data_IF_096094867210
#
_entry.id   IF_096094867210
#
_cell.length_a   1.000
_cell.length_b   1.000
_cell.length_c   1.000
_cell.angle_alpha   90.00
_cell.angle_beta   90.00
_cell.angle_gamma   90.00
#
_symmetry.space_group_name_H-M   'P 1'
#
loop_
_entity.id
_entity.type
_entity.pdbx_description
1 polymer ?
#
# COMPACT_ATOMS: atom_id res chain seq x y z
N UNK A 1 -8.40 -19.01 -18.12
CA UNK A 1 -7.64 -18.98 -16.91
C UNK A 1 -8.55 -17.63 -16.36
N UNK A 2 -8.73 -17.90 -15.15
CA UNK A 2 -9.78 -16.69 -14.72
C UNK A 2 -8.93 -15.47 -14.13
N UNK A 3 -8.90 -14.83 -14.59
CA UNK A 3 -8.11 -13.47 -13.89
C UNK A 3 -8.93 -13.13 -12.60
N UNK A 4 -8.73 -13.71 -11.44
CA UNK A 4 -9.24 -13.15 -10.33
C UNK A 4 -8.56 -12.12 -9.58
N UNK A 5 -9.01 -10.93 -9.67
CA UNK A 5 -8.77 -10.03 -8.36
C UNK A 5 -9.39 -9.83 -7.52
N UNK A 6 -8.56 -9.64 -5.94
CA UNK A 6 -9.68 -9.60 -4.95
C UNK A 6 -8.96 -8.05 -4.11
N UNK A 7 -10.02 -7.52 -4.04
CA UNK A 7 -9.47 -5.83 -3.41
C UNK A 7 -10.19 -5.51 -2.39
N UNK A 8 -10.44 -5.63 -1.05
CA UNK A 8 -10.68 -5.22 -0.12
C UNK A 8 -9.89 -3.95 0.37
N UNK A 9 -10.71 -2.85 0.56
CA UNK A 9 -10.04 -1.51 1.44
C UNK A 9 -11.26 -1.08 2.35
N UNK A 10 -10.74 -0.91 3.64
CA UNK A 10 -11.61 -0.66 4.76
C UNK A 10 -10.61 0.11 5.92
N UNK A 11 -11.37 0.70 7.05
CA UNK A 11 -10.99 1.44 7.59
C UNK A 11 -9.78 0.91 8.51
N UNK A 12 -9.05 -0.09 8.29
CA UNK A 12 -8.33 -0.88 9.34
C UNK A 12 -7.15 -0.91 8.03
N UNK A 13 -7.36 -0.89 6.82
CA UNK A 13 -6.45 -1.23 6.06
C UNK A 13 -6.53 -1.58 4.52
N UNK A 14 -6.00 -2.10 3.37
CA UNK A 14 -6.25 -2.36 2.36
C UNK A 14 -5.65 -3.93 2.28
N UNK A 15 -5.91 -4.68 1.15
CA UNK A 15 -5.84 -6.35 0.91
C UNK A 15 -5.98 -5.82 -0.88
N UNK A 16 -5.19 -5.85 -1.24
CA UNK A 16 -4.87 -5.95 -3.16
C UNK A 16 -4.50 -7.28 -3.47
N UNK A 17 -5.14 -8.27 -4.41
CA UNK A 17 -4.42 -9.40 -5.32
C UNK A 17 -4.98 -9.23 -6.76
N UNK A 18 -4.06 -9.33 -7.39
CA UNK A 18 -4.47 -9.70 -8.59
C UNK A 18 -3.32 -10.62 -9.58
N UNK A 19 -3.43 -11.08 -10.89
CA UNK A 19 -2.74 -11.53 -11.19
C UNK A 19 -1.58 -10.86 -12.29
N UNK A 20 -1.95 -10.14 -13.02
CA UNK A 20 -1.57 -9.53 -13.69
C UNK A 20 -2.40 -7.91 -13.97
N UNK A 21 -1.87 -6.73 -13.43
CA UNK A 21 -2.70 -5.35 -14.10
C UNK A 21 -1.61 -4.41 -14.15
N UNK A 22 -2.07 -3.26 -14.47
CA UNK A 22 -1.44 -2.29 -14.55
C UNK A 22 -2.42 -0.96 -14.18
N UNK A 23 -3.01 -1.35 -12.37
CA UNK A 23 -3.70 -0.92 -11.85
C UNK A 23 -3.17 -0.01 -10.99
N UNK A 24 -3.67 0.98 -10.43
CA UNK A 24 -3.77 1.70 -8.82
C UNK A 24 -5.32 2.02 -8.16
N UNK A 25 -4.70 1.66 -7.06
CA UNK A 25 -5.46 1.60 -6.00
C UNK A 25 -5.20 2.29 -5.07
N UNK A 26 -6.00 3.42 -4.48
CA UNK A 26 -5.97 4.41 -3.10
C UNK A 26 -6.78 4.18 -2.23
N UNK A 27 -6.11 4.68 -0.51
CA UNK A 27 -7.61 5.30 0.08
C UNK A 27 -6.22 6.23 0.89
N UNK A 28 -7.04 7.39 1.59
CA UNK A 28 -6.81 8.23 3.01
C UNK A 28 -7.04 7.78 4.23
N UNK A 29 -6.52 7.71 4.65
CA UNK A 29 -6.74 7.34 6.38
C UNK A 29 -6.23 8.31 7.17
N UNK A 30 -7.26 8.37 8.15
CA UNK A 30 -6.63 9.28 9.37
C UNK A 30 -6.13 8.35 10.60
N UNK A 31 -4.68 9.25 10.54
CA UNK A 31 -3.83 8.32 11.61
C UNK A 31 -3.34 9.22 12.78
N UNK A 32 -3.61 8.40 13.78
CA UNK A 32 -2.94 9.08 15.12
C UNK A 32 -1.92 8.94 15.09
N UNK A 33 -1.11 9.80 15.75
CA UNK A 33 0.38 9.73 16.20
C UNK A 33 0.47 8.14 16.98
N UNK A 34 -0.18 7.11 17.00
CA UNK A 34 0.07 6.05 18.04
C UNK A 34 0.09 5.10 16.93
N UNK A 35 -1.07 4.96 15.48
CA UNK A 35 -1.43 4.36 14.66
C UNK A 35 -0.25 4.67 13.62
N UNK A 36 -0.05 5.72 13.41
CA UNK A 36 1.47 5.75 12.50
C UNK A 36 2.64 5.34 12.28
N UNK A 37 2.79 4.74 13.70
CA UNK A 37 4.00 4.06 14.34
C UNK A 37 3.63 2.36 13.89
N UNK A 38 2.47 2.17 13.51
CA UNK A 38 1.82 0.63 13.67
C UNK A 38 1.25 0.30 12.09
N UNK A 39 1.49 1.25 11.61
CA UNK A 39 1.48 0.68 10.01
C UNK A 39 2.26 -0.20 9.33
N UNK A 40 1.63 -1.39 9.16
CA UNK A 40 2.69 -2.45 8.55
C UNK A 40 2.29 -2.68 7.00
N UNK A 41 3.28 -3.38 6.11
CA UNK A 41 2.93 -3.74 4.86
C UNK A 41 3.61 -5.03 4.81
N UNK A 42 2.69 -5.95 4.19
CA UNK A 42 3.06 -7.00 3.12
C UNK A 42 3.26 -7.15 2.07
N UNK A 43 3.81 -7.60 1.26
CA UNK A 43 4.00 -7.29 -0.07
C UNK A 43 4.96 -8.55 -1.06
N UNK A 44 3.95 -9.00 -1.94
CA UNK A 44 4.73 -10.02 -3.13
C UNK A 44 4.04 -9.88 -4.44
N UNK A 45 5.36 -10.34 -5.37
CA UNK A 45 4.80 -10.42 -6.67
C UNK A 45 5.66 -11.13 -7.39
N UNK A 46 5.56 -12.25 -8.52
CA UNK A 46 7.32 -13.04 -9.04
C UNK A 46 7.67 -12.15 -10.15
N UNK A 47 7.08 -11.37 -10.93
CA UNK A 47 8.04 -10.08 -11.80
C UNK A 47 7.06 -8.98 -11.59
N UNK A 48 7.97 -7.63 -12.56
CA UNK A 48 7.79 -6.55 -12.25
C UNK A 48 7.90 -5.56 -10.98
N UNK A 49 7.34 -4.41 -11.09
CA UNK A 49 7.47 -3.74 -9.21
C UNK A 49 6.12 -3.09 -8.95
N UNK A 50 6.43 -3.30 -7.55
CA UNK A 50 4.83 -2.63 -6.83
C UNK A 50 5.63 -1.56 -6.44
N UNK A 51 4.93 -0.39 -6.61
CA UNK A 51 5.63 0.82 -5.61
C UNK A 51 3.95 1.17 -4.99
N UNK A 52 4.69 1.91 -3.58
CA UNK A 52 3.58 2.39 -2.58
C UNK A 52 3.97 3.88 -2.48
N UNK A 53 3.29 4.91 -3.15
CA UNK A 53 2.81 5.81 -2.45
C UNK A 53 2.52 6.67 -1.31
N UNK A 54 3.09 7.33 -0.87
CA UNK A 54 2.29 8.06 0.65
C UNK A 54 2.14 9.69 0.48
N UNK A 55 1.48 9.89 0.37
CA UNK A 55 0.88 11.65 0.69
C UNK A 55 0.37 12.34 1.92
N UNK A 56 0.90 13.46 2.31
CA UNK A 56 0.37 14.29 2.63
C UNK A 56 0.25 15.92 2.76
N UNK A 57 -0.46 16.90 2.36
CA UNK A 57 -0.42 18.21 1.40
C UNK A 57 0.35 18.03 0.37
N UNK A 58 1.93 18.50 0.60
CA UNK A 58 3.17 18.66 -0.93
C UNK A 58 3.75 17.47 -0.54
N UNK A 59 4.10 17.04 0.90
CA UNK A 59 4.86 15.21 1.54
C UNK A 59 4.17 14.88 0.51
N UNK A 60 5.50 14.13 -0.23
CA UNK A 60 5.25 12.51 -0.84
C UNK A 60 6.30 12.05 -0.79
N UNK A 61 5.96 10.52 -0.91
CA UNK A 61 7.16 9.17 -0.37
C UNK A 61 6.63 8.20 -1.28
N UNK A 62 7.30 7.97 -2.13
CA UNK A 62 7.51 6.03 -2.75
C UNK A 62 8.60 5.58 -2.61
N UNK A 63 7.68 4.55 -2.69
CA UNK A 63 8.15 3.14 -1.53
C UNK A 63 8.42 1.86 -2.69
N UNK A 64 9.29 0.89 -3.03
CA UNK A 64 8.93 -0.22 -3.67
C UNK A 64 8.59 -1.29 -2.68
N UNK A 65 7.37 -1.85 -3.04
CA UNK A 65 7.22 -2.99 -2.23
C UNK A 65 7.03 -4.48 -3.18
N UNK A 66 7.71 -4.53 -3.76
CA UNK A 66 7.58 -5.27 -4.12
C UNK A 66 7.65 -7.23 -3.73
N UNK A 67 8.77 -6.85 -2.97
CA UNK A 67 8.92 -7.88 -1.82
C UNK A 67 8.93 -7.40 -0.71
N UNK A 68 8.22 -6.87 0.47
CA UNK A 68 8.24 -5.82 1.48
C UNK A 68 7.63 -6.75 2.55
N UNK A 69 7.79 -6.95 3.60
CA UNK A 69 7.24 -7.08 4.97
C UNK A 69 7.87 -6.56 6.25
N UNK A 70 7.25 -5.26 6.92
CA UNK A 70 8.47 -4.45 7.32
C UNK A 70 6.77 -3.29 7.93
N UNK A 71 6.84 -2.89 8.78
CA UNK A 71 6.82 -1.40 8.97
C UNK A 71 6.94 -0.37 8.34
N UNK A 72 6.06 0.49 8.00
CA UNK A 72 6.44 2.08 7.33
C UNK A 72 7.03 3.03 8.47
N UNK A 73 8.18 3.53 8.04
CA UNK A 73 8.86 4.94 8.43
C UNK A 73 7.82 5.84 8.04
N UNK A 74 6.74 6.44 9.16
CA UNK A 74 5.99 7.28 8.98
C UNK A 74 6.12 9.14 9.55
N UNK A 75 7.62 9.10 10.26
CA UNK A 75 8.27 10.07 10.74
C UNK A 75 8.44 11.19 10.34
N UNK A 76 8.05 10.67 9.07
CA UNK A 76 8.20 12.69 7.69
C UNK A 76 6.87 12.98 8.19
N UNK A 77 5.90 12.44 8.28
CA UNK A 77 4.21 12.84 8.57
C UNK A 77 3.98 13.43 9.52
N UNK A 78 3.02 14.04 9.55
CA UNK A 78 2.03 14.39 10.77
C UNK A 78 0.41 14.00 11.01
N UNK A 79 0.61 13.47 12.45
CA UNK A 79 -0.86 13.00 12.73
C UNK A 79 -1.98 13.90 11.58
N UNK A 80 -3.01 12.91 11.36
CA UNK A 80 -4.45 13.46 10.27
C UNK A 80 -3.95 12.58 9.59
N UNK A 81 -4.56 13.12 8.24
CA UNK A 81 -5.04 12.22 6.69
C UNK A 81 -4.20 11.95 5.85
N UNK A 82 -3.21 10.95 5.73
CA UNK A 82 -2.69 10.38 4.65
C UNK A 82 -3.28 9.50 3.66
N UNK A 83 -2.67 9.69 2.44
CA UNK A 83 -3.26 8.99 1.34
C UNK A 83 -2.18 7.95 1.02
N UNK A 84 -2.36 6.84 1.07
CA UNK A 84 -1.55 5.76 0.17
C UNK A 84 -2.41 5.03 -1.33
N UNK A 85 -1.37 5.06 -1.97
CA UNK A 85 -1.50 4.44 -3.26
C UNK A 85 -0.53 3.59 -3.93
N UNK A 86 -0.94 2.49 -3.81
CA UNK A 86 -0.41 1.58 -4.01
C UNK A 86 -0.29 1.17 -6.37
N UNK A 87 0.49 1.45 -6.45
CA UNK A 87 1.00 1.41 -8.05
C UNK A 87 1.95 -0.03 -8.90
N UNK A 88 1.38 -0.32 -9.89
CA UNK A 88 2.44 -1.49 -10.40
C UNK A 88 2.73 -1.21 -11.66
N UNK A 89 3.96 -1.89 -12.22
CA UNK A 89 4.52 -1.44 -13.41
C UNK A 89 5.06 -3.07 -13.85
N UNK A 90 4.36 -3.39 -14.62
CA UNK A 90 4.11 -4.56 -15.00
C UNK A 90 3.90 -6.13 -14.02
N UNK A 91 3.86 -5.81 -12.99
CA UNK A 91 3.84 -6.37 -12.04
C UNK A 91 3.14 -7.82 -12.23
N UNK A 92 3.33 -9.34 -11.82
CA UNK A 92 2.50 -10.58 -11.71
C UNK A 92 2.62 -10.78 -10.20
N UNK A 93 1.04 -11.71 -10.51
CA UNK A 93 0.67 -12.33 -8.87
C UNK A 93 0.82 -11.53 -7.59
N UNK A 94 0.70 -10.59 -7.73
CA UNK A 94 0.57 -9.30 -6.90
C UNK A 94 -0.41 -9.78 -5.58
N UNK A 95 0.19 -9.85 -4.82
CA UNK A 95 -0.75 -9.66 -3.46
C UNK A 95 0.04 -8.85 -2.55
N UNK A 96 -0.55 -7.70 -2.04
CA UNK A 96 -0.62 -6.48 -0.93
C UNK A 96 -1.69 -6.67 -0.04
N UNK A 97 -0.50 -6.14 1.13
CA UNK A 97 -1.72 -6.07 2.37
C UNK A 97 -0.89 -4.96 3.15
N UNK A 98 -1.80 -4.10 3.21
CA UNK A 98 -1.88 -2.99 4.52
C UNK A 98 -2.33 -2.72 5.38
N UNK A 99 -1.71 -2.77 6.51
CA UNK A 99 -2.66 -2.99 8.20
C UNK A 99 -2.45 -1.72 8.79
N UNK A 100 -3.83 -1.61 9.37
CA UNK A 100 -3.68 -0.19 10.21
C UNK A 100 -3.74 -0.74 11.28
N UNK A 101 -3.06 -0.85 12.59
CA UNK A 101 -2.85 -1.55 14.20
C UNK A 101 -3.44 -0.49 14.89
#
# INVERSE_FOLDING_TARGET
MSNFSFINIGDSGMKVKYKEANRSYYRTYFLTTEQKNNVYVISSCSEGTVYLKMKQGMYEENLDISNYDSMLDLSQFDEGYISFTITNKNAKNVSVQLEIR
#
